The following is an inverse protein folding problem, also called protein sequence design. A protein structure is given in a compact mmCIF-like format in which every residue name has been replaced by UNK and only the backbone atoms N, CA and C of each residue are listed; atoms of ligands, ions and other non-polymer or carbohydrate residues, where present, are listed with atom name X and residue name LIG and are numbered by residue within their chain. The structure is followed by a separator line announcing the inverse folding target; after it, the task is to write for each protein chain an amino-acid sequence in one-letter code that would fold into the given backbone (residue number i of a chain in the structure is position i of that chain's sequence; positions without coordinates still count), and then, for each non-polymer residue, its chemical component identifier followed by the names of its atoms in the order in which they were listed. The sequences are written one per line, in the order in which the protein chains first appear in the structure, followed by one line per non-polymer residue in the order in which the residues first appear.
data_IF_640155142858
#
_entry.id   IF_640155142858
#
_cell.length_a   1.000
_cell.length_b   1.000
_cell.length_c   1.000
_cell.angle_alpha   90.00
_cell.angle_beta   90.00
_cell.angle_gamma   90.00
#
_symmetry.space_group_name_H-M   'P 1'
#
loop_
_entity.id
_entity.type
_entity.pdbx_description
1 polymer ?
#
# COMPACT_ATOMS: atom_id res chain seq x y z
N UNK A 1 -2.71 10.81 -8.51
CA UNK A 1 -2.42 12.47 -8.02
C UNK A 1 -0.99 12.27 -7.08
N UNK A 2 -0.23 13.15 -7.42
CA UNK A 2 0.78 13.34 -6.38
C UNK A 2 0.33 14.14 -5.02
N UNK A 3 0.70 13.74 -3.91
CA UNK A 3 0.13 14.41 -2.30
C UNK A 3 1.12 15.33 -2.03
N UNK A 4 2.81 14.61 -1.42
CA UNK A 4 3.43 14.77 -1.05
C UNK A 4 5.18 14.54 -1.12
N UNK A 5 6.41 14.85 -0.85
CA UNK A 5 6.99 14.22 -0.43
C UNK A 5 6.83 13.63 0.79
N UNK A 6 7.73 12.51 1.29
CA UNK A 6 7.98 11.75 2.32
C UNK A 6 9.72 11.10 2.55
N UNK A 7 9.85 11.17 4.19
CA UNK A 7 11.04 10.46 5.15
C UNK A 7 10.54 9.40 5.61
N UNK A 8 11.12 8.33 5.37
CA UNK A 8 11.02 7.11 6.72
C UNK A 8 12.35 7.23 7.24
N UNK A 9 12.59 7.49 8.53
CA UNK A 9 13.93 7.15 9.36
C UNK A 9 14.08 6.40 10.76
N UNK A 10 14.61 5.82 10.55
CA UNK A 10 15.32 4.82 12.11
C UNK A 10 16.83 4.64 12.02
N UNK A 11 17.10 5.93 12.74
CA UNK A 11 18.65 5.71 13.02
C UNK A 11 19.41 6.57 13.92
N UNK A 12 20.66 6.65 14.10
CA UNK A 12 21.15 7.97 14.94
C UNK A 12 21.01 9.28 14.07
N UNK A 13 20.84 10.44 15.21
CA UNK A 13 20.69 11.83 14.84
C UNK A 13 21.93 12.34 14.10
N UNK A 14 23.44 12.15 14.38
CA UNK A 14 24.35 12.27 14.71
C UNK A 14 25.33 10.87 14.52
N UNK A 15 26.16 11.14 13.88
CA UNK A 15 27.37 9.63 13.85
C UNK A 15 28.35 10.29 15.44
N UNK A 16 28.66 8.67 15.60
CA UNK A 16 29.33 9.39 16.95
C UNK A 16 31.03 9.49 16.43
N UNK A 17 31.34 10.28 17.30
CA UNK A 17 32.64 10.99 17.62
C UNK A 17 33.74 10.14 17.79
N UNK A 18 34.54 10.13 17.67
CA UNK A 18 35.76 9.32 18.02
C UNK A 18 36.07 9.28 19.06
N UNK A 19 36.23 9.12 20.20
CA UNK A 19 37.46 9.43 21.19
C UNK A 19 36.86 10.28 22.38
N UNK A 20 35.48 10.92 21.99
CA UNK A 20 34.69 11.62 22.93
C UNK A 20 33.86 10.86 23.37
N UNK A 21 33.82 10.25 24.68
CA UNK A 21 32.75 8.66 25.19
C UNK A 21 31.64 9.84 25.75
N UNK A 22 31.68 10.95 26.38
CA UNK A 22 30.93 12.03 26.89
C UNK A 22 29.57 12.08 26.30
N UNK A 23 30.01 11.85 24.70
CA UNK A 23 28.88 12.54 23.82
C UNK A 23 28.01 11.47 23.28
N UNK A 24 28.24 9.76 24.17
CA UNK A 24 27.42 9.23 23.47
C UNK A 24 26.48 9.33 24.37
N UNK A 25 25.47 9.35 24.90
CA UNK A 25 24.41 9.77 25.34
C UNK A 25 23.91 10.88 24.89
N UNK A 26 24.48 11.52 23.88
CA UNK A 26 23.60 12.47 23.88
C UNK A 26 23.15 12.08 22.22
N UNK A 27 23.97 11.44 21.57
CA UNK A 27 23.36 10.58 20.34
C UNK A 27 21.89 10.15 20.86
N UNK A 28 21.27 10.27 20.28
CA UNK A 28 19.75 9.77 19.93
C UNK A 28 19.58 9.01 19.09
N UNK A 29 18.36 8.54 18.81
CA UNK A 29 17.91 7.64 17.25
C UNK A 29 16.43 8.37 17.16
N UNK A 30 16.55 8.40 15.85
CA UNK A 30 15.02 9.25 15.21
C UNK A 30 14.38 8.46 14.80
N UNK A 31 13.19 7.92 15.54
CA UNK A 31 12.25 7.18 14.56
C UNK A 31 10.81 7.69 13.71
N UNK A 32 11.00 8.46 12.46
CA UNK A 32 10.23 8.86 12.05
C UNK A 32 9.25 8.11 10.66
N UNK A 33 8.07 8.55 11.29
CA UNK A 33 6.76 7.87 10.47
C UNK A 33 5.95 9.00 9.39
N UNK A 34 5.72 8.44 8.07
CA UNK A 34 4.77 9.46 7.35
C UNK A 34 3.49 9.12 7.50
N UNK A 35 2.46 10.60 7.74
CA UNK A 35 1.08 10.07 8.27
C UNK A 35 0.61 11.23 7.11
N UNK A 36 -0.81 10.51 6.65
CA UNK A 36 -1.71 11.29 5.45
C UNK A 36 -2.82 11.35 6.44
N UNK A 37 -3.46 12.06 6.71
CA UNK A 37 -4.80 12.48 6.93
C UNK A 37 -5.83 12.10 5.75
N UNK A 38 -6.66 11.65 5.63
CA UNK A 38 -7.92 11.81 4.42
C UNK A 38 -9.42 11.39 4.46
N UNK A 39 -9.88 12.52 4.24
CA UNK A 39 -11.52 12.96 4.22
C UNK A 39 -11.87 12.65 2.99
N UNK A 40 -13.18 11.79 3.19
CA UNK A 40 -13.86 11.12 1.99
C UNK A 40 -14.67 11.90 1.91
N UNK A 41 -14.95 12.89 1.32
CA UNK A 41 -16.05 13.92 1.23
C UNK A 41 -17.16 13.51 0.23
N UNK A 42 -17.28 12.35 -0.17
CA UNK A 42 -18.32 11.70 -1.08
C UNK A 42 -19.56 10.84 -0.25
N UNK A 43 -20.17 11.24 -0.97
CA UNK A 43 -21.83 10.20 0.35
C UNK A 43 -21.52 8.58 -0.25
N UNK A 44 -20.38 8.54 -0.40
CA UNK A 44 -20.63 6.87 -0.79
C UNK A 44 -19.10 6.20 -0.45
N UNK A 45 -19.29 5.29 -0.22
CA UNK A 45 -17.91 4.81 0.50
C UNK A 45 -16.45 3.96 -0.69
N UNK A 46 -15.45 4.89 -0.39
CA UNK A 46 -14.23 4.72 -1.67
C UNK A 46 -13.20 4.01 -1.36
N UNK A 47 -12.85 3.16 -2.31
CA UNK A 47 -11.47 2.05 -2.50
C UNK A 47 -10.52 3.02 -3.10
N UNK A 48 -9.59 3.54 -2.06
CA UNK A 48 -8.46 4.40 -2.62
C UNK A 48 -7.09 3.59 -2.87
N UNK A 49 -6.23 3.63 -3.68
CA UNK A 49 -5.00 3.03 -3.54
C UNK A 49 -3.95 4.52 -3.63
N UNK A 50 -2.94 4.15 -2.73
CA UNK A 50 -1.87 4.82 -1.82
C UNK A 50 -0.85 3.98 -2.86
N UNK A 51 0.35 5.22 -3.59
CA UNK A 51 1.29 4.80 -3.91
C UNK A 51 2.56 5.52 -3.70
N UNK A 52 3.74 4.68 -2.47
CA UNK A 52 5.01 5.09 -2.12
C UNK A 52 6.24 4.88 -3.35
N UNK A 53 6.46 5.85 -4.03
CA UNK A 53 7.62 6.14 -5.01
C UNK A 53 8.64 6.12 -4.00
N UNK A 54 9.71 5.28 -4.16
CA UNK A 54 11.27 5.57 -3.34
C UNK A 54 12.44 5.87 -4.12
N UNK A 55 13.56 6.85 -3.72
CA UNK A 55 14.74 6.81 -4.57
C UNK A 55 15.56 5.06 -3.81
N UNK A 56 16.18 4.56 -4.58
CA UNK A 56 16.21 3.04 -4.34
C UNK A 56 17.82 3.37 -4.07
N UNK A 57 18.35 2.72 -2.96
CA UNK A 57 19.58 2.86 -2.35
C UNK A 57 20.65 2.59 -3.93
N UNK A 58 22.04 3.12 -3.61
CA UNK A 58 22.78 3.58 -4.46
C UNK A 58 24.13 2.86 -3.76
N UNK A 59 24.74 1.92 -3.52
CA UNK A 59 24.64 0.68 -4.10
C UNK A 59 23.33 -0.22 -3.71
N UNK A 60 22.95 -1.16 -4.34
CA UNK A 60 21.14 -1.98 -3.91
C UNK A 60 21.29 -2.52 -2.18
N UNK A 61 20.85 -1.94 -1.28
CA UNK A 61 20.51 -2.08 0.10
C UNK A 61 19.38 -2.33 0.83
N UNK A 62 18.70 -3.77 0.89
CA UNK A 62 17.69 -4.35 1.38
C UNK A 62 17.27 -3.65 2.34
N UNK A 63 18.27 -3.11 3.45
CA UNK A 63 17.91 -2.49 4.68
C UNK A 63 17.44 -1.12 4.47
N UNK A 64 17.26 -0.46 2.91
CA UNK A 64 16.99 1.10 3.02
C UNK A 64 15.92 0.96 2.24
N UNK A 65 15.13 -0.05 1.65
CA UNK A 65 13.86 -0.19 1.02
C UNK A 65 12.29 -0.62 2.05
N UNK A 66 11.60 -0.52 1.49
CA UNK A 66 9.81 -0.49 2.49
C UNK A 66 9.50 -1.85 2.59
N UNK A 67 10.19 -2.91 1.93
CA UNK A 67 10.01 -4.02 1.86
C UNK A 67 10.59 -4.78 2.85
N UNK A 68 9.37 -5.39 3.94
CA UNK A 68 10.15 -6.03 5.25
C UNK A 68 10.96 -5.07 6.49
N UNK A 69 11.13 -3.83 5.86
CA UNK A 69 11.44 -2.61 6.70
C UNK A 69 10.37 -1.31 7.44
N UNK A 70 9.37 -1.76 6.58
CA UNK A 70 7.82 -0.76 6.93
C UNK A 70 6.85 -0.98 7.10
N UNK A 71 6.07 -0.77 7.81
CA UNK A 71 4.31 -1.35 7.94
C UNK A 71 3.37 -0.32 7.25
N UNK A 72 2.68 -0.25 6.78
CA UNK A 72 1.12 0.78 6.42
C UNK A 72 -0.05 0.06 7.15
N UNK A 73 -0.38 1.40 7.87
CA UNK A 73 -1.30 1.17 9.05
C UNK A 73 -2.42 2.19 8.05
N UNK A 74 -4.02 1.83 8.23
CA UNK A 74 -4.92 2.87 8.62
C UNK A 74 -5.81 2.39 9.50
N UNK A 75 -6.28 4.14 10.26
CA UNK A 75 -6.83 4.19 10.81
C UNK A 75 -8.27 5.08 10.66
N UNK A 76 -9.33 4.06 10.78
CA UNK A 76 -10.58 4.92 10.09
C UNK A 76 -11.34 4.62 11.73
N UNK A 77 -11.88 5.86 12.32
CA UNK A 77 -12.50 5.75 13.47
C UNK A 77 -11.89 5.59 15.12
N UNK A 78 -10.84 5.71 15.04
CA UNK A 78 -9.85 5.35 15.88
C UNK A 78 -9.47 3.62 16.51
N UNK A 79 -9.79 2.70 15.19
CA UNK A 79 -9.31 0.96 15.04
C UNK A 79 -8.03 1.00 13.90
N UNK A 80 -7.34 0.92 14.25
CA UNK A 80 -5.93 0.59 13.52
C UNK A 80 -5.92 -0.64 12.97
N UNK A 81 -5.62 -0.60 11.67
CA UNK A 81 -6.05 -1.94 10.58
C UNK A 81 -4.37 -2.01 10.22
N UNK A 82 -3.20 -2.90 9.55
CA UNK A 82 -2.62 -3.41 9.38
C UNK A 82 -3.35 -3.45 7.72
N UNK A 83 -2.06 -2.89 6.81
CA UNK A 83 -2.52 -3.15 5.09
C UNK A 83 -1.02 -3.69 4.76
N UNK A 84 -1.34 -4.72 3.57
CA UNK A 84 -0.34 -5.24 2.65
C UNK A 84 0.43 -3.78 2.30
N UNK A 85 2.06 -3.97 2.09
CA UNK A 85 2.66 -2.88 1.04
C UNK A 85 3.25 -3.79 0.15
N UNK A 86 2.51 -3.86 -0.78
CA UNK A 86 3.40 -4.44 -1.94
C UNK A 86 3.88 -3.68 -2.81
N UNK A 87 5.08 -4.91 -2.95
CA UNK A 87 6.04 -3.73 -4.23
C UNK A 87 5.79 -4.50 -5.65
N UNK A 88 5.61 -3.15 -6.62
CA UNK A 88 5.29 -3.30 -7.84
C UNK A 88 6.13 -4.07 -8.32
N UNK A 89 6.06 -5.25 -9.45
CA UNK A 89 6.50 -6.34 -9.88
C UNK A 89 7.45 -5.85 -11.65
N UNK A 90 6.72 -4.03 -11.81
CA UNK A 90 7.49 -3.56 -13.44
C UNK A 90 8.03 -2.45 -12.85
N UNK A 91 8.30 -1.96 -11.14
CA UNK A 91 9.04 -0.92 -10.88
C UNK A 91 9.59 -1.30 -9.79
N UNK A 92 10.72 -2.08 -9.18
CA UNK A 92 10.80 -1.67 -7.72
C UNK A 92 11.07 -0.64 -7.26
N UNK A 93 10.62 0.31 -7.24
CA UNK A 93 10.79 1.47 -6.85
C UNK A 93 9.39 2.13 -6.02
N UNK A 94 8.31 1.31 -6.50
CA UNK A 94 6.69 1.59 -6.33
C UNK A 94 6.38 0.40 -5.50
N UNK A 95 5.62 1.00 -4.17
CA UNK A 95 4.88 0.32 -3.41
C UNK A 95 3.37 0.78 -3.35
N UNK A 96 2.32 0.01 -3.08
CA UNK A 96 1.22 0.11 -3.69
C UNK A 96 0.23 -0.43 -1.85
N UNK A 97 -0.63 0.59 -1.43
CA UNK A 97 -1.31 -0.02 -0.44
C UNK A 97 -2.95 0.33 -1.18
N UNK A 98 -4.15 -0.37 -0.82
CA UNK A 98 -5.25 -0.56 -0.66
C UNK A 98 -6.09 -0.21 0.41
N UNK A 99 -6.88 0.32 0.62
CA UNK A 99 -7.99 0.71 1.40
C UNK A 99 -9.15 1.70 1.31
N UNK A 100 -10.32 1.02 2.10
CA UNK A 100 -11.38 2.02 1.93
C UNK A 100 -11.66 3.11 3.20
N UNK A 101 -12.46 4.17 2.56
CA UNK A 101 -13.26 5.50 3.11
C UNK A 101 -14.20 5.53 3.40
N UNK A 102 -14.97 5.03 4.34
CA UNK A 102 -16.17 4.75 4.15
C UNK A 102 -17.24 6.84 3.80
N UNK A 103 -18.12 6.98 3.45
CA UNK A 103 -18.48 8.43 3.12
C UNK A 103 -18.82 9.06 4.00
N UNK A 104 -17.90 10.23 4.08
CA UNK A 104 -18.16 11.53 5.43
C UNK A 104 -17.01 11.08 6.08
N UNK A 105 -16.17 9.58 6.05
CA UNK A 105 -15.44 9.64 7.22
C UNK A 105 -13.89 9.96 6.63
N UNK A 106 -12.94 10.44 8.10
CA UNK A 106 -11.70 10.99 8.04
C UNK A 106 -11.51 9.13 8.18
N UNK A 107 -9.64 8.96 7.45
CA UNK A 107 -8.88 7.74 8.06
C UNK A 107 -7.50 8.61 8.22
N UNK A 108 -6.81 7.83 9.21
CA UNK A 108 -5.09 8.25 9.06
C UNK A 108 -4.80 7.19 8.41
N UNK A 109 -3.57 7.52 7.26
CA UNK A 109 -2.58 6.35 7.01
C UNK A 109 -1.45 6.77 7.59
N UNK A 110 -0.63 5.41 7.96
CA UNK A 110 0.17 5.98 8.33
C UNK A 110 1.44 4.84 7.87
N UNK A 111 2.52 5.08 7.50
CA UNK A 111 3.81 4.48 6.95
C UNK A 111 4.60 4.64 7.78
N UNK A 112 5.27 3.48 8.75
CA UNK A 112 5.80 3.64 10.15
C UNK A 112 7.42 2.84 9.61
N UNK A 113 8.42 2.67 10.26
CA UNK A 113 9.21 2.13 10.06
C UNK A 113 9.03 0.76 11.10
N UNK A 114 9.71 -0.60 10.81
CA UNK A 114 8.92 -1.64 11.67
C UNK A 114 10.35 -1.75 13.02
N UNK A 115 9.93 -1.62 13.91
CA UNK A 115 10.57 -1.64 14.57
C UNK A 115 10.45 -3.23 15.82
N UNK A 116 12.00 -3.45 16.66
CA UNK A 116 12.90 -2.85 16.92
C UNK A 116 14.03 -3.34 15.54
N UNK A 117 13.76 -3.52 14.50
CA UNK A 117 15.10 -4.49 13.73
C UNK A 117 15.37 -3.29 12.55
N UNK A 118 15.13 -2.77 12.26
CA UNK A 118 15.03 -1.03 11.61
C UNK A 118 16.14 -0.49 12.03
N UNK A 119 16.33 -0.43 13.77
CA UNK A 119 16.97 -0.14 13.89
C UNK A 119 18.38 -0.62 14.40
N UNK A 120 18.44 -1.95 14.39
CA UNK A 120 19.86 -2.76 14.46
C UNK A 120 20.50 -2.69 13.15
N UNK A 121 20.19 -2.54 11.56
CA UNK A 121 20.29 -2.94 10.64
C UNK A 121 21.28 -1.80 10.18
N UNK A 122 21.69 -0.96 10.87
CA UNK A 122 22.81 0.14 10.23
C UNK A 122 21.31 1.23 10.19
N UNK A 123 20.52 1.09 10.16
CA UNK A 123 19.23 2.18 10.42
C UNK A 123 18.52 1.68 8.79
N UNK A 124 17.13 2.89 9.03
CA UNK A 124 16.48 2.93 7.94
C UNK A 124 16.49 4.26 7.43
N UNK A 125 16.62 4.66 6.41
CA UNK A 125 16.72 5.97 5.88
C UNK A 125 16.10 5.71 4.18
N UNK A 126 14.73 6.20 3.94
CA UNK A 126 13.82 5.74 2.73
C UNK A 126 12.96 7.60 2.68
N UNK A 127 13.54 7.66 1.44
CA UNK A 127 13.19 9.49 0.69
C UNK A 127 12.16 8.54 -0.70
N UNK A 128 11.36 9.96 -0.92
CA UNK A 128 9.95 9.38 -2.19
C UNK A 128 9.18 10.68 -2.25
N UNK A 129 8.31 10.29 -2.67
CA UNK A 129 6.70 11.03 -2.57
C UNK A 129 5.80 9.90 -3.02
N UNK A 130 4.76 10.75 -2.50
CA UNK A 130 3.36 9.84 -2.22
C UNK A 130 2.12 10.28 -3.13
N UNK A 131 1.82 9.47 -3.78
CA UNK A 131 0.69 9.36 -4.98
C UNK A 131 -0.76 8.73 -4.35
N UNK A 132 -1.91 9.54 -4.52
CA UNK A 132 -3.29 8.70 -4.18
C UNK A 132 -3.49 8.70 -5.50
N UNK A 133 -5.07 7.31 -5.49
CA UNK A 133 -5.97 6.92 -6.64
C UNK A 133 -6.78 7.04 -6.08
N UNK A 134 -8.21 7.42 -7.17
CA UNK A 134 -9.35 7.53 -6.37
C UNK A 134 -9.85 5.86 -7.56
N UNK A 135 -10.90 5.00 -7.18
CA UNK A 135 -11.16 4.05 -7.55
C UNK A 135 -11.90 4.21 -8.81
N UNK A 136 -11.68 2.78 -9.92
CA UNK A 136 -12.56 2.67 -11.11
C UNK A 136 -13.40 2.40 -10.26
N UNK A 137 -15.16 2.89 -10.46
CA UNK A 137 -16.05 2.11 -10.32
C UNK A 137 -16.44 1.08 -11.73
N UNK A 138 -16.79 -0.54 -11.59
CA UNK A 138 -16.56 -0.99 -12.55
C UNK A 138 -17.99 -0.67 -13.37
N UNK A 139 -18.01 -0.09 -14.49
CA UNK A 139 -19.14 -0.55 -15.36
C UNK A 139 -18.92 -0.96 -16.36
N UNK A 140 -19.85 -1.15 -16.79
CA UNK A 140 -19.98 -2.45 -17.67
C UNK A 140 -19.29 -1.95 -19.16
N UNK A 141 -19.10 -3.18 -20.22
CA UNK A 141 -18.22 -2.41 -21.16
C UNK A 141 -19.24 -1.59 -22.24
N UNK A 142 -19.91 -0.74 -22.07
CA UNK A 142 -20.11 0.15 -22.45
C UNK A 142 -19.24 1.87 -22.16
N UNK A 143 -19.25 2.34 -23.23
CA UNK A 143 -18.52 3.56 -22.87
C UNK A 143 -19.71 4.47 -22.22
N UNK A 144 -19.49 4.23 -20.72
CA UNK A 144 -20.81 5.33 -19.94
C UNK A 144 -19.82 6.61 -19.81
N UNK A 145 -20.83 7.49 -19.04
CA UNK A 145 -19.97 8.96 -18.82
C UNK A 145 -19.28 8.91 -18.10
N UNK A 146 -18.29 9.92 -18.22
CA UNK A 146 -16.75 10.48 -17.39
C UNK A 146 -17.32 10.51 -16.04
N UNK A 147 -16.91 9.50 -15.27
CA UNK A 147 -17.56 9.91 -13.64
C UNK A 147 -16.72 10.75 -12.64
N UNK A 148 -17.35 11.71 -12.34
CA UNK A 148 -16.49 13.23 -11.59
C UNK A 148 -16.09 12.43 -10.71
N UNK A 149 -14.53 13.22 -10.48
CA UNK A 149 -13.79 13.55 -9.08
C UNK A 149 -14.02 13.16 -8.34
N UNK A 150 -13.04 12.53 -7.56
CA UNK A 150 -13.68 13.15 -6.08
C UNK A 150 -13.10 13.63 -4.92
N UNK A 151 -13.63 14.06 -4.48
CA UNK A 151 -13.59 15.51 -3.21
C UNK A 151 -12.79 14.91 -2.27
N UNK A 152 -11.58 15.39 -1.78
CA UNK A 152 -11.19 14.91 -0.53
C UNK A 152 -10.48 16.13 0.03
N UNK A 153 -10.18 15.97 1.49
CA UNK A 153 -9.66 16.49 2.14
C UNK A 153 -7.96 16.19 2.16
N UNK A 154 -6.90 16.87 2.56
CA UNK A 154 -5.53 16.10 2.62
C UNK A 154 -4.96 16.84 3.41
N UNK A 155 -4.30 16.16 4.34
CA UNK A 155 -3.42 16.89 5.39
C UNK A 155 -1.93 15.71 5.69
N UNK A 156 -0.79 15.80 5.21
CA UNK A 156 0.11 15.16 5.15
C UNK A 156 1.67 15.42 6.13
N UNK A 157 1.81 15.01 7.22
CA UNK A 157 2.24 15.08 7.93
C UNK A 157 3.97 14.12 8.01
N UNK A 158 4.75 14.64 9.05
CA UNK A 158 6.12 13.96 9.84
C UNK A 158 5.72 13.56 10.89
N UNK A 159 5.42 12.67 12.05
CA UNK A 159 5.43 12.44 12.92
C UNK A 159 6.68 11.48 13.61
N UNK A 160 7.22 12.24 14.45
CA UNK A 160 8.70 11.72 14.71
C UNK A 160 9.25 11.93 16.07
N UNK A 161 9.86 10.39 16.94
CA UNK A 161 10.41 10.43 18.28
C UNK A 161 11.68 10.26 18.29
N UNK A 162 11.99 10.95 19.68
CA UNK A 162 13.44 10.48 19.83
C UNK A 162 13.31 9.23 21.04
N UNK A 163 14.73 8.25 20.58
CA UNK A 163 14.68 7.31 21.18
C UNK A 163 16.45 7.20 22.07
N UNK A 164 16.52 6.80 23.26
CA UNK A 164 17.79 6.72 23.75
C UNK A 164 18.50 5.75 22.96
N UNK A 165 19.79 5.76 22.57
CA UNK A 165 20.83 4.79 21.86
C UNK A 165 20.59 3.23 22.54
N UNK A 166 20.32 2.77 23.80
CA UNK A 166 20.41 1.62 24.27
C UNK A 166 18.64 1.23 24.19
N UNK A 167 17.66 2.00 23.56
CA UNK A 167 16.52 1.37 23.41
C UNK A 167 16.53 0.03 22.25
N UNK A 168 15.43 -0.80 22.91
CA UNK A 168 14.73 -1.04 23.80
C UNK A 168 15.55 -1.44 25.46
N UNK A 169 16.30 -1.53 24.96
CA UNK A 169 17.42 -2.47 26.52
C UNK A 169 17.69 -1.13 27.68
N UNK A 170 17.35 0.00 27.42
CA UNK A 170 17.30 0.89 28.92
C UNK A 170 16.14 0.59 29.99
N UNK A 171 16.04 0.03 30.99
CA UNK A 171 15.72 0.05 32.51
C UNK A 171 15.98 1.51 33.44
N UNK A 172 14.40 2.13 33.10
CA UNK A 172 14.51 3.33 33.80
C UNK A 172 13.71 4.44 33.56
N UNK A 173 13.95 5.94 33.79
CA UNK A 173 12.70 6.87 33.02
C UNK A 173 13.30 7.00 31.63
N UNK A 174 12.35 6.75 30.79
CA UNK A 174 12.52 6.86 29.27
C UNK A 174 12.40 8.69 28.58
N UNK A 175 13.48 8.97 28.53
CA UNK A 175 12.80 10.32 27.84
C UNK A 175 12.81 10.37 26.65
N UNK A 176 11.47 10.57 26.27
CA UNK A 176 11.45 10.21 24.65
C UNK A 176 10.59 11.58 24.26
N UNK A 177 11.41 12.46 23.54
CA UNK A 177 10.59 13.56 22.53
C UNK A 177 10.36 13.22 21.68
N UNK A 178 9.32 14.32 21.21
CA UNK A 178 8.44 14.05 20.01
C UNK A 178 8.70 15.53 19.17
N UNK A 179 8.99 14.73 17.82
CA UNK A 179 8.39 16.04 17.10
C UNK A 179 6.85 15.65 15.42
N UNK A 180 6.50 16.73 15.31
CA UNK A 180 5.85 16.90 14.40
C UNK A 180 5.38 18.00 13.19
N UNK A 181 5.38 18.11 12.20
CA UNK A 181 5.47 18.98 11.24
C UNK A 181 4.50 18.66 9.82
N UNK A 182 4.10 19.34 9.59
CA UNK A 182 2.97 19.37 8.31
C UNK A 182 4.13 19.86 6.95
N UNK A 183 3.48 18.44 6.48
CA UNK A 183 4.18 18.55 4.53
C UNK A 183 3.64 19.60 3.24
N UNK A 184 4.12 20.22 3.00
CA UNK A 184 3.35 20.71 1.77
C UNK A 184 2.66 19.69 0.69
N UNK A 185 1.63 19.79 0.83
CA UNK A 185 0.55 19.81 -0.72
C UNK A 185 0.97 19.52 -1.98
N UNK A 186 1.36 18.89 -2.75
CA UNK A 186 1.62 19.39 -4.25
C UNK A 186 0.76 19.99 -5.18
N UNK A 187 -0.62 20.07 -5.16
CA UNK A 187 -1.81 21.38 -5.07
C UNK A 187 -1.27 22.43 -4.76
N UNK A 188 -0.77 22.59 -3.17
CA UNK A 188 -1.21 23.87 -2.80
C UNK A 188 -2.47 24.34 -2.04
N UNK A 189 -3.52 23.31 -2.08
CA UNK A 189 -4.53 22.98 -1.56
C UNK A 189 -4.99 21.95 -0.93
N UNK A 190 -5.80 22.46 0.22
CA UNK A 190 -6.23 21.52 1.30
C UNK A 190 -7.32 20.29 0.64
N UNK A 191 -8.32 20.97 -0.04
CA UNK A 191 -9.22 20.55 -0.68
C UNK A 191 -8.50 20.25 -1.98
N UNK A 192 -9.08 18.84 -2.66
CA UNK A 192 -8.48 18.11 -3.42
C UNK A 192 -9.09 17.43 -4.20
N UNK A 193 -8.88 17.18 -6.04
CA UNK A 193 -10.13 16.70 -6.78
C UNK A 193 -9.25 15.64 -7.51
N UNK A 194 -9.41 14.33 -6.77
CA UNK A 194 -8.71 13.05 -7.40
C UNK A 194 -9.72 12.34 -8.62
N UNK A 195 -8.71 12.60 -10.28
CA UNK A 195 -9.91 12.25 -10.78
C UNK A 195 -10.29 10.72 -10.77
N UNK A 196 -10.88 10.21 -11.25
CA UNK A 196 -11.46 8.83 -10.68
C UNK A 196 -10.34 8.12 -12.20
N UNK A 197 -9.50 6.96 -11.95
CA UNK A 197 -9.10 6.38 -12.97
C UNK A 197 -10.09 5.96 -13.90
N UNK A 198 -9.76 6.40 -15.14
CA UNK A 198 -10.45 5.14 -16.70
C UNK A 198 -10.21 3.96 -16.41
N UNK A 199 -11.53 3.30 -17.16
CA UNK A 199 -10.90 1.83 -17.18
C UNK A 199 -10.34 1.83 -18.29
N UNK A 200 -8.76 1.71 -17.58
CA UNK A 200 -7.56 1.03 -18.27
C UNK A 200 -8.17 -0.33 -19.28
N UNK A 201 -8.10 -0.54 -20.02
CA UNK A 201 -8.23 -1.92 -20.69
C UNK A 201 -7.18 -2.53 -19.76
N UNK A 202 -7.18 -3.33 -19.20
CA UNK A 202 -6.63 -4.19 -18.49
C UNK A 202 -5.39 -4.41 -19.87
N UNK A 203 -4.13 -3.94 -19.79
CA UNK A 203 -2.95 -4.37 -20.71
C UNK A 203 -2.33 -5.44 -19.64
N UNK A 204 -2.85 -6.56 -20.32
CA UNK A 204 -2.59 -8.06 -19.79
C UNK A 204 -0.78 -7.98 -20.53
N UNK A 205 -0.38 -8.48 -19.27
CA UNK A 205 1.18 -8.73 -19.32
C UNK A 205 2.30 -9.95 -19.75
N UNK A 206 2.09 -10.28 -20.60
CA UNK A 206 2.54 -11.39 -21.02
C UNK A 206 3.21 -12.85 -20.32
N UNK A 207 4.37 -12.03 -19.71
CA UNK A 207 5.01 -13.07 -18.81
C UNK A 207 4.62 -13.39 -17.40
N UNK A 208 3.40 -12.65 -16.84
CA UNK A 208 2.59 -12.67 -15.89
C UNK A 208 1.71 -13.85 -15.92
N UNK A 209 1.26 -14.13 -16.76
CA UNK A 209 0.40 -14.88 -17.55
C UNK A 209 1.06 -16.74 -17.96
N UNK A 210 2.05 -16.89 -18.05
CA UNK A 210 2.18 -18.20 -18.76
C UNK A 210 2.09 -19.09 -17.60
N UNK A 211 2.76 -18.70 -16.29
CA UNK A 211 2.89 -19.55 -15.43
C UNK A 211 1.39 -20.22 -14.71
N UNK A 212 0.51 -18.82 -14.64
CA UNK A 212 -1.14 -18.89 -14.24
C UNK A 212 -1.81 -20.01 -15.47
N UNK A 213 -1.46 -19.76 -16.38
CA UNK A 213 -2.19 -20.86 -17.74
C UNK A 213 -1.62 -22.23 -17.75
N UNK A 214 -0.53 -22.48 -17.16
CA UNK A 214 0.31 -23.67 -17.25
C UNK A 214 -0.41 -24.34 -16.28
N UNK A 215 -0.72 -23.72 -14.73
CA UNK A 215 -1.10 -24.38 -13.97
C UNK A 215 -2.58 -24.69 -14.01
N UNK A 216 -3.30 -23.75 -14.18
CA UNK A 216 -5.15 -23.75 -14.63
C UNK A 216 -4.55 -24.83 -15.96
N UNK A 217 -4.24 -25.26 -17.02
CA UNK A 217 -4.08 -25.90 -17.86
C UNK A 217 -3.49 -27.54 -17.42
N UNK A 218 -2.99 -27.61 -16.14
CA UNK A 218 -2.47 -29.13 -15.44
C UNK A 218 -3.53 -29.50 -14.34
N UNK A 219 -4.55 -28.37 -14.06
CA UNK A 219 -5.17 -28.90 -13.15
C UNK A 219 -4.81 -28.70 -11.50
N UNK A 220 -3.75 -27.94 -11.36
CA UNK A 220 -3.23 -27.68 -9.98
C UNK A 220 -3.52 -26.38 -9.28
N UNK A 221 -3.88 -25.60 -10.21
CA UNK A 221 -4.14 -24.58 -8.86
C UNK A 221 -5.47 -24.29 -7.90
N UNK A 222 -4.09 -24.43 -7.08
CA UNK A 222 -3.94 -24.27 -5.20
C UNK A 222 -5.07 -22.56 -4.99
N UNK A 223 -6.48 -22.91 -4.87
CA UNK A 223 -7.19 -21.84 -4.93
C UNK A 223 -6.56 -20.86 -3.04
N UNK A 224 -5.98 -21.41 -2.34
CA UNK A 224 -5.57 -21.01 -1.48
C UNK A 224 -4.53 -19.91 -1.35
N UNK A 225 -3.80 -20.08 -2.49
CA UNK A 225 -2.51 -18.83 -2.92
C UNK A 225 -3.21 -17.67 -3.73
N UNK A 226 -4.83 -17.40 -3.93
CA UNK A 226 -5.24 -16.72 -4.47
C UNK A 226 -5.90 -15.90 -3.10
N UNK A 227 -6.07 -16.18 -2.49
CA UNK A 227 -7.21 -15.28 -1.06
C UNK A 227 -6.13 -14.16 0.00
N UNK A 228 -4.85 -14.82 -0.48
CA UNK A 228 -3.94 -14.10 0.53
C UNK A 228 -3.69 -12.55 -0.02
N UNK A 229 -3.67 -12.44 -1.59
CA UNK A 229 -3.43 -11.12 -1.96
C UNK A 229 -3.78 -10.06 -3.52
N UNK A 230 -5.40 -10.57 -3.75
CA UNK A 230 -5.71 -10.28 -4.81
C UNK A 230 -7.04 -9.66 -5.45
N UNK A 231 -6.91 -8.22 -4.90
CA UNK A 231 -8.18 -7.63 -5.56
C UNK A 231 -8.13 -7.36 -7.12
N UNK A 232 -6.80 -7.67 -7.50
CA UNK A 232 -6.34 -7.42 -8.49
C UNK A 232 -6.84 -8.86 -10.06
N UNK A 233 -6.79 -10.13 -9.05
CA UNK A 233 -6.51 -11.30 -9.50
C UNK A 233 -7.75 -12.01 -9.76
N UNK A 234 -8.97 -11.38 -9.31
CA UNK A 234 -10.65 -12.27 -8.71
C UNK A 234 -10.73 -11.67 -10.45
N UNK A 235 -10.56 -10.63 -10.44
CA UNK A 235 -11.51 -9.88 -11.92
C UNK A 235 -10.67 -10.65 -13.32
N UNK A 236 -9.38 -10.61 -13.16
CA UNK A 236 -8.50 -11.14 -14.00
C UNK A 236 -8.87 -12.61 -14.34
N UNK A 237 -9.56 -13.50 -13.44
CA UNK A 237 -9.68 -14.72 -12.86
C UNK A 237 -11.18 -15.20 -13.92
N UNK A 238 -12.35 -14.32 -13.73
CA UNK A 238 -13.21 -14.13 -13.96
C UNK A 238 -13.32 -14.16 -15.82
N UNK A 239 -11.77 -12.74 -15.82
CA UNK A 239 -12.03 -13.30 -17.82
C UNK A 239 -11.58 -14.04 -18.28
N UNK A 240 -10.30 -14.95 -17.80
CA UNK A 240 -10.31 -15.43 -18.33
C UNK A 240 -10.40 -17.00 -18.37
N UNK A 241 -11.69 -17.23 -17.28
CA UNK A 241 -12.79 -18.08 -17.51
C UNK A 241 -13.71 -17.65 -18.74
N UNK A 242 -13.88 -16.32 -19.20
CA UNK A 242 -15.04 -16.04 -19.99
C UNK A 242 -13.98 -16.38 -21.43
N UNK A 243 -12.98 -16.43 -21.48
CA UNK A 243 -12.13 -16.76 -22.95
C UNK A 243 -11.79 -18.41 -22.78
N UNK A 244 -12.21 -19.37 -21.98
CA UNK A 244 -12.08 -20.71 -21.90
C UNK A 244 -12.94 -21.06 -22.77
N UNK A 245 -12.10 -22.02 -24.13
CA UNK A 245 -13.78 -22.66 -24.70
C UNK A 245 -14.42 -23.54 -24.26
N UNK A 246 -15.85 -22.94 -24.78
CA UNK A 246 -16.86 -24.19 -24.11
C UNK A 246 -16.92 -25.54 -24.32
N UNK A 247 -16.06 -26.23 -23.69
CA UNK A 247 -16.25 -27.87 -23.91
C UNK A 247 -16.66 -28.57 -22.48
N UNK A 248 -18.21 -29.28 -22.35
CA UNK A 248 -18.75 -29.60 -22.02
C UNK A 248 -18.54 -30.33 -20.73
N UNK A 249 -16.90 -30.84 -20.05
CA UNK A 249 -16.76 -30.82 -19.08
C UNK A 249 -16.17 -29.73 -17.96
N UNK A 250 -15.59 -28.53 -19.12
CA UNK A 250 -15.01 -27.60 -18.34
C UNK A 250 -16.20 -26.76 -17.60
N UNK A 251 -17.67 -26.53 -18.19
CA UNK A 251 -19.46 -26.12 -17.69
C UNK A 251 -19.36 -26.69 -16.28
N UNK A 252 -18.77 -28.32 -15.89
CA UNK A 252 -19.41 -28.69 -14.58
C UNK A 252 -18.86 -28.92 -13.28
N UNK A 253 -17.48 -28.34 -14.05
CA UNK A 253 -16.49 -28.23 -13.20
C UNK A 253 -16.43 -26.47 -12.86
N UNK A 254 -16.77 -25.61 -13.21
CA UNK A 254 -17.10 -24.54 -13.58
C UNK A 254 -18.18 -24.34 -12.38
N UNK A 255 -19.19 -24.31 -12.76
CA UNK A 255 -20.54 -24.21 -11.90
C UNK A 255 -20.15 -25.11 -10.13
N UNK A 256 -19.50 -25.95 -10.68
CA UNK A 256 -19.14 -26.79 -9.09
C UNK A 256 -18.00 -25.44 -8.41
N UNK A 257 -17.16 -24.67 -9.03
CA UNK A 257 -16.44 -23.83 -8.35
C UNK A 257 -17.17 -22.59 -8.21
N UNK A 258 -17.92 -21.88 -9.02
CA UNK A 258 -18.99 -21.26 -8.80
C UNK A 258 -20.19 -20.97 -7.39
N UNK A 259 -20.96 -22.35 -7.45
CA UNK A 259 -21.10 -22.48 -6.38
C UNK A 259 -20.27 -22.64 -4.77
N UNK A 260 -19.13 -23.09 -4.60
CA UNK A 260 -17.94 -22.83 -3.52
C UNK A 260 -17.36 -21.46 -3.44
N UNK A 261 -18.16 -20.44 -3.92
CA UNK A 261 -17.24 -19.21 -4.20
C UNK A 261 -18.79 -18.29 -3.69
N UNK A 262 -19.84 -19.09 -3.23
CA UNK A 262 -21.08 -18.22 -2.98
C UNK A 262 -21.30 -17.11 -4.16
N UNK A 263 -21.06 -17.57 -5.77
CA UNK A 263 -21.13 -16.89 -6.68
C UNK A 263 -22.52 -17.36 -7.60
N UNK A 264 -24.38 -16.49 -7.13
CA UNK A 264 -24.92 -17.61 -7.57
C UNK A 264 -25.62 -17.32 -9.37
N UNK A 265 -24.24 -17.34 -10.30
CA UNK A 265 -24.50 -17.76 -11.25
C UNK A 265 -24.22 -19.21 -12.14
N UNK A 266 -25.35 -19.89 -12.71
CA UNK A 266 -25.04 -20.80 -12.99
C UNK A 266 -25.04 -20.77 -14.73
N UNK A 267 -24.24 -21.20 -15.43
CA UNK A 267 -23.71 -21.23 -16.37
C UNK A 267 -24.65 -22.57 -17.37
N UNK A 268 -25.66 -22.57 -18.11
CA UNK A 268 -25.81 -23.45 -19.62
C UNK A 268 -25.64 -23.16 -20.77
N UNK A 269 -25.78 -23.90 -21.62
CA UNK A 269 -25.94 -23.48 -23.12
C UNK A 269 -27.18 -23.24 -23.35
N UNK A 270 -27.33 -22.26 -23.76
CA UNK A 270 -29.00 -21.92 -24.84
C UNK A 270 -29.31 -23.47 -26.41
#
# INVERSE_FOLDING_TARGET
MEISTFELLAKPIAPPVPGVPELNPVLRRVVQGYFLTISNLEAIDLRYRIEFKISLPVPPDPAKILLGNAQLIIDVEGANTFLALTQSPTDPSIYRGFFRIPAGKTASIQLLPLLPDTLKLGGLEVRGYVSLFAPVRFSVPFPGPELPPVKVLLNPEIRGTFLPNDFPGVVGDLDFDQINYTLAIASGQALNMIPRERTRPIIIDPPILMPVLADLRSGNLELASLDADNSEKAPMLVQLLAELETNDANLSALNTLMDKLDISLKMSRC
#
